data_IF_659922148734
#
_entry.id   IF_659922148734
#
_cell.length_a   1.000
_cell.length_b   1.000
_cell.length_c   1.000
_cell.angle_alpha   90.00
_cell.angle_beta   90.00
_cell.angle_gamma   90.00
#
_symmetry.space_group_name_H-M   'P 1'
#
loop_
_entity.id
_entity.type
_entity.pdbx_description
1 polymer ?
#
# COMPACT_ATOMS: atom_id res chain seq x y z
N UNK A 1 6.10 -7.92 24.72
CA UNK A 1 5.00 -7.98 24.27
C UNK A 1 5.51 -7.91 22.30
N UNK A 2 4.69 -8.91 21.51
CA UNK A 2 5.10 -9.03 20.23
C UNK A 2 4.71 -7.63 19.55
N UNK A 3 5.47 -6.69 18.67
CA UNK A 3 5.11 -5.47 17.66
C UNK A 3 3.16 -5.76 17.51
N UNK A 4 2.85 -6.98 16.96
CA UNK A 4 1.87 -7.24 16.96
C UNK A 4 0.47 -7.12 17.69
N UNK A 5 0.59 -7.71 18.37
CA UNK A 5 0.06 -7.22 20.32
C UNK A 5 -0.27 -5.53 20.36
N UNK A 6 0.77 -4.61 20.09
CA UNK A 6 0.83 -3.63 20.69
C UNK A 6 -0.29 -2.62 19.17
N UNK A 7 -0.35 -3.43 17.72
CA UNK A 7 -1.07 -2.91 16.95
C UNK A 7 -2.17 -3.27 16.88
N UNK A 8 -2.57 -3.82 17.78
CA UNK A 8 -3.76 -5.07 17.02
C UNK A 8 -5.57 -4.08 17.06
N UNK A 9 -5.35 -3.21 17.86
CA UNK A 9 -6.60 -2.61 17.99
C UNK A 9 -6.86 -1.46 16.97
N UNK A 10 -5.48 -0.94 16.60
CA UNK A 10 -5.54 -0.01 15.60
C UNK A 10 -6.13 -0.69 14.24
N UNK A 11 -5.37 -2.06 14.06
CA UNK A 11 -5.39 -2.88 12.99
C UNK A 11 -7.16 -3.00 12.83
N UNK A 12 -7.33 -3.26 13.70
CA UNK A 12 -8.92 -3.65 13.98
C UNK A 12 -9.83 -2.79 13.35
N UNK A 13 -9.53 -1.74 14.13
CA UNK A 13 -10.32 -0.04 13.95
C UNK A 13 -10.17 -0.17 12.31
N UNK A 14 -8.43 -0.51 11.44
CA UNK A 14 -8.65 -0.13 10.38
C UNK A 14 -9.44 -0.82 9.45
N UNK A 15 -9.33 -2.20 9.57
CA UNK A 15 -10.14 -3.22 8.93
C UNK A 15 -11.56 -3.55 8.82
N UNK A 16 -12.73 -2.30 9.98
CA UNK A 16 -14.03 -1.97 10.33
C UNK A 16 -14.38 -1.13 9.30
N UNK A 17 -13.17 0.08 8.92
CA UNK A 17 -13.78 1.09 8.18
C UNK A 17 -14.35 0.67 6.90
N UNK A 18 -15.55 1.75 6.53
CA UNK A 18 -16.42 1.14 5.49
C UNK A 18 -15.65 0.48 4.44
N UNK A 19 -14.53 1.50 3.97
CA UNK A 19 -13.95 1.30 2.40
C UNK A 19 -13.14 0.03 2.26
N UNK A 20 -12.76 -0.05 3.90
CA UNK A 20 -12.05 -1.90 4.11
C UNK A 20 -12.95 -2.62 3.40
N UNK A 21 -13.96 -2.74 4.26
CA UNK A 21 -15.18 -4.02 4.12
C UNK A 21 -15.52 -3.92 2.33
N UNK A 22 -15.32 -3.07 1.52
CA UNK A 22 -15.81 -2.72 0.06
C UNK A 22 -14.44 -3.51 -0.32
N UNK A 23 -13.56 -2.22 -0.46
CA UNK A 23 -12.10 -3.32 -0.88
C UNK A 23 -12.34 -5.03 -0.65
N UNK A 24 -12.66 -5.41 0.87
CA UNK A 24 -12.49 -6.79 1.27
C UNK A 24 -13.89 -7.53 0.16
N UNK A 25 -14.68 -6.90 0.28
CA UNK A 25 -15.90 -7.76 -0.35
C UNK A 25 -15.54 -8.19 -1.74
N UNK A 26 -14.93 -7.22 -2.85
CA UNK A 26 -14.88 -6.92 -3.96
C UNK A 26 -15.98 -6.66 -4.61
N UNK A 27 -16.86 -5.99 -4.30
CA UNK A 27 -17.96 -5.27 -4.50
C UNK A 27 -17.47 -3.88 -5.08
N UNK A 28 -16.11 -3.39 -5.07
CA UNK A 28 -15.76 -2.14 -5.22
C UNK A 28 -16.03 -2.02 -6.95
N UNK A 29 -16.13 -0.83 -7.42
CA UNK A 29 -16.28 -0.95 -9.17
C UNK A 29 -15.17 -0.45 -9.60
N UNK A 30 -14.47 -0.36 -10.70
CA UNK A 30 -13.20 0.12 -11.56
C UNK A 30 -12.84 1.69 -11.16
N UNK A 31 -13.76 2.43 -11.08
CA UNK A 31 -14.06 4.14 -10.82
C UNK A 31 -13.26 3.88 -9.39
N UNK A 32 -13.81 3.49 -8.39
CA UNK A 32 -13.55 3.59 -6.95
C UNK A 32 -11.77 2.91 -6.93
N UNK A 33 -12.36 2.30 -7.42
CA UNK A 33 -10.33 0.72 -7.74
C UNK A 33 -9.12 1.62 -8.20
N UNK A 34 -10.20 2.34 -9.06
CA UNK A 34 -9.13 3.47 -9.55
C UNK A 34 -7.93 4.70 -8.63
N UNK A 35 -9.24 5.19 -7.89
CA UNK A 35 -8.97 5.86 -7.19
C UNK A 35 -8.34 5.50 -5.94
N UNK A 36 -8.27 4.26 -5.26
CA UNK A 36 -7.71 3.58 -4.57
C UNK A 36 -6.27 3.37 -4.97
N UNK A 37 -5.90 2.58 -6.60
CA UNK A 37 -4.65 3.16 -7.00
C UNK A 37 -4.20 4.13 -7.17
N UNK A 38 -4.78 5.42 -7.43
CA UNK A 38 -4.36 6.84 -7.51
C UNK A 38 -3.28 7.11 -6.27
N UNK A 39 -4.10 6.81 -5.37
CA UNK A 39 -3.95 7.32 -3.94
C UNK A 39 -2.85 6.27 -3.39
N UNK A 40 -2.86 5.22 -3.35
CA UNK A 40 -1.95 3.99 -3.00
C UNK A 40 -1.05 4.53 -3.81
N UNK A 41 -0.52 4.76 -5.16
CA UNK A 41 1.00 5.39 -5.88
C UNK A 41 1.47 6.33 -5.19
N UNK A 42 0.76 7.46 -4.99
CA UNK A 42 1.34 8.77 -3.99
C UNK A 42 1.87 7.99 -2.78
N UNK A 43 1.27 7.14 -1.97
CA UNK A 43 1.40 7.23 -1.18
C UNK A 43 3.05 6.08 -0.84
N UNK A 44 3.22 5.31 -1.61
CA UNK A 44 4.37 4.42 -1.91
C UNK A 44 5.28 5.13 -2.51
N UNK A 45 4.94 5.73 -3.41
CA UNK A 45 6.29 6.43 -4.32
C UNK A 45 6.77 7.95 -2.98
N UNK A 46 6.36 8.18 -2.65
CA UNK A 46 6.48 9.54 -1.04
C UNK A 46 7.60 8.54 0.10
N UNK A 47 6.73 7.20 0.44
CA UNK A 47 7.80 6.30 1.21
C UNK A 47 8.95 5.66 0.46
N UNK A 48 8.89 5.00 -0.65
CA UNK A 48 10.09 4.73 -1.69
C UNK A 48 11.31 5.98 -1.74
N UNK A 49 10.63 7.28 -1.67
CA UNK A 49 11.91 8.09 -2.05
C UNK A 49 12.62 8.35 -0.51
N UNK A 50 11.70 8.48 0.55
CA UNK A 50 12.54 8.46 1.52
C UNK A 50 13.12 7.37 1.84
N UNK A 51 12.85 6.29 1.49
CA UNK A 51 13.35 4.95 2.02
C UNK A 51 14.83 4.58 0.90
N UNK A 52 14.63 5.33 -0.19
CA UNK A 52 15.66 5.68 -1.18
C UNK A 52 16.97 6.48 -0.43
N UNK A 53 16.58 7.72 0.04
CA UNK A 53 17.56 8.73 0.82
C UNK A 53 18.30 8.12 1.80
N UNK A 54 17.98 6.94 2.50
CA UNK A 54 18.37 5.83 3.21
C UNK A 54 19.04 4.74 2.57
N UNK A 55 19.23 4.40 1.62
CA UNK A 55 19.82 3.37 1.15
C UNK A 55 19.11 1.77 1.33
N UNK A 56 17.53 2.02 2.25
CA UNK A 56 16.92 0.97 2.83
C UNK A 56 16.58 -0.09 1.51
N UNK A 57 16.22 0.14 0.72
CA UNK A 57 15.55 -0.58 -0.56
C UNK A 57 16.57 -1.39 -1.46
N UNK A 58 18.17 -1.01 -1.41
CA UNK A 58 18.85 -1.46 -2.44
C UNK A 58 19.39 -2.93 -2.07
N UNK A 59 19.17 -3.47 -0.55
CA UNK A 59 18.82 -4.88 -0.46
C UNK A 59 17.81 -5.69 -0.90
N UNK A 60 16.37 -5.20 -0.92
CA UNK A 60 15.38 -5.66 -1.50
C UNK A 60 14.54 -4.97 -2.31
N UNK A 61 14.69 -4.85 -3.58
CA UNK A 61 14.04 -4.01 -4.71
C UNK A 61 13.37 -4.64 -4.90
N UNK A 62 12.55 -5.60 -4.64
CA UNK A 62 11.41 -5.99 -4.96
C UNK A 62 10.47 -6.03 -4.45
N UNK A 63 10.43 -5.20 -3.29
CA UNK A 63 9.63 -4.77 -2.14
C UNK A 63 8.75 -3.28 -2.91
N UNK A 64 9.38 -3.00 -3.93
CA UNK A 64 8.66 -1.66 -4.69
C UNK A 64 7.40 -2.08 -5.04
N UNK A 65 6.43 -1.16 -4.77
CA UNK A 65 5.04 -0.69 -5.25
C UNK A 65 4.59 0.06 -6.12
N UNK A 66 5.36 1.07 -6.06
CA UNK A 66 4.72 2.67 -6.54
C UNK A 66 4.62 2.03 -8.31
N UNK A 67 5.59 1.81 -9.27
CA UNK A 67 5.59 1.36 -10.45
C UNK A 67 4.31 0.43 -10.41
N UNK A 68 4.44 -0.67 -9.81
CA UNK A 68 3.66 -2.01 -9.86
C UNK A 68 2.35 -0.94 -10.21
N UNK A 69 1.54 -0.31 -8.86
CA UNK A 69 0.22 0.31 -8.41
C UNK A 69 -0.36 1.23 -9.87
N UNK A 70 1.13 1.88 -10.29
CA UNK A 70 1.06 2.97 -11.40
C UNK A 70 0.37 2.11 -12.84
N UNK A 71 1.25 0.47 -13.18
CA UNK A 71 0.65 -0.18 -14.16
C UNK A 71 -0.86 -0.22 -14.07
N UNK A 72 -0.72 -0.93 -12.23
CA UNK A 72 -2.50 -1.25 -11.98
C UNK A 72 -3.41 -0.60 -11.99
N UNK A 73 -3.18 1.07 -11.88
CA UNK A 73 -3.81 1.89 -12.16
C UNK A 73 -3.99 2.26 -14.00
N UNK A 74 -3.52 2.47 -14.69
CA UNK A 74 -2.93 2.33 -16.19
C UNK A 74 -4.82 1.32 -16.62
N UNK A 75 -3.98 -0.08 -16.18
CA UNK A 75 -4.95 -1.19 -16.82
C UNK A 75 -6.41 -0.68 -16.26
N UNK A 76 -6.88 -0.15 -15.18
CA UNK A 76 -7.98 -0.25 -14.33
C UNK A 76 -8.87 1.16 -15.37
N UNK A 77 -7.88 2.28 -15.22
CA UNK A 77 -8.03 3.09 -16.33
C UNK A 77 -8.68 3.26 -17.40
N UNK A 78 -7.83 1.92 -18.11
CA UNK A 78 -8.43 1.61 -19.83
C UNK A 78 -9.79 1.00 -19.81
N UNK A 79 -10.34 0.06 -18.42
CA UNK A 79 -11.08 -0.39 -18.60
C UNK A 79 -12.02 0.23 -18.27
N UNK A 80 -12.24 1.67 -17.61
CA UNK A 80 -13.46 3.05 -17.33
C UNK A 80 -13.43 3.74 -18.88
N UNK A 81 -12.56 3.51 -19.76
CA UNK A 81 -12.78 4.19 -21.09
C UNK A 81 -13.79 3.78 -22.05
N UNK A 82 -14.01 2.38 -21.48
CA UNK A 82 -15.54 1.34 -21.73
C UNK A 82 -16.88 1.82 -21.05
N UNK A 83 -16.60 2.99 -19.92
CA UNK A 83 -17.79 3.56 -19.41
C UNK A 83 -17.99 4.82 -18.96
N UNK A 84 -17.57 5.69 -20.24
CA UNK A 84 -17.16 7.50 -19.34
C UNK A 84 -18.21 7.76 -18.59
N UNK A 85 -18.11 7.23 -17.27
CA UNK A 85 -18.65 8.49 -16.85
C UNK A 85 -17.78 9.33 -15.75
N UNK A 86 -18.08 10.70 -15.23
CA UNK A 86 -17.46 11.78 -15.19
C UNK A 86 -16.94 12.13 -13.57
N UNK A 87 -16.20 10.33 -13.79
CA UNK A 87 -15.26 10.29 -11.69
C UNK A 87 -14.00 10.90 -12.38
N UNK A 88 -13.60 11.82 -11.72
CA UNK A 88 -12.24 12.33 -11.64
C UNK A 88 -11.48 11.92 -10.18
N UNK A 89 -10.11 11.19 -11.35
CA UNK A 89 -9.48 10.74 -9.75
C UNK A 89 -8.70 11.74 -9.40
N UNK A 90 -8.72 11.77 -7.87
CA UNK A 90 -7.97 13.13 -7.02
C UNK A 90 -7.12 12.55 -6.03
N UNK A 91 -6.72 13.17 -5.67
CA UNK A 91 -5.46 12.81 -4.36
C UNK A 91 -6.67 13.19 -2.84
N UNK A 92 -7.20 12.34 -2.17
CA UNK A 92 -7.80 12.22 -0.69
C UNK A 92 -6.83 13.12 -0.05
N UNK A 93 -7.54 13.83 1.02
CA UNK A 93 -7.26 14.74 1.83
C UNK A 93 -6.10 13.85 3.35
N UNK A 94 -6.37 13.08 3.04
CA UNK A 94 -5.74 11.50 4.18
C UNK A 94 -4.44 11.53 3.33
N UNK A 95 -4.35 11.54 2.45
CA UNK A 95 -3.43 10.85 1.38
C UNK A 95 -2.59 11.70 1.65
N UNK A 96 -2.90 13.51 0.91
CA UNK A 96 -2.17 14.55 1.05
C UNK A 96 -1.83 14.82 2.42
N UNK A 97 -2.40 14.51 3.56
CA UNK A 97 -1.25 14.63 4.87
C UNK A 97 -0.29 13.72 5.07
N UNK A 98 -0.06 12.50 4.22
CA UNK A 98 0.25 11.53 4.45
C UNK A 98 1.77 11.86 3.63
N UNK A 99 1.43 12.12 2.33
CA UNK A 99 2.60 12.82 1.20
C UNK A 99 3.77 14.03 1.89
N UNK A 100 2.56 14.88 2.56
CA UNK A 100 3.00 15.92 3.29
C UNK A 100 4.04 15.45 4.61
N UNK A 101 3.77 14.64 5.11
CA UNK A 101 4.63 14.05 6.64
C UNK A 101 5.66 13.55 5.83
N UNK A 102 4.97 12.25 5.32
CA UNK A 102 6.99 11.64 4.64
C UNK A 102 7.70 12.69 4.02
N UNK A 103 6.98 13.68 3.50
CA UNK A 103 8.14 14.62 2.40
C UNK A 103 9.09 15.20 3.43
N UNK A 104 8.36 16.26 4.63
CA UNK A 104 9.32 16.50 5.53
C UNK A 104 10.43 15.81 6.00
N UNK A 105 10.54 14.69 6.03
CA UNK A 105 11.61 13.72 6.57
C UNK A 105 10.98 12.62 7.06
N UNK A 106 11.70 11.51 7.02
CA UNK A 106 11.75 10.46 7.92
C UNK A 106 13.07 9.89 7.84
N UNK A 107 13.15 9.42 9.51
CA UNK A 107 14.22 8.89 9.77
C UNK A 107 14.38 7.26 9.22
N UNK A 108 15.65 6.29 9.23
CA UNK A 108 15.98 5.06 8.65
C UNK A 108 14.82 4.59 9.52
N UNK A 109 14.63 4.40 10.79
CA UNK A 109 13.72 3.79 11.92
C UNK A 109 12.46 3.92 11.54
N UNK A 110 12.36 5.55 11.23
CA UNK A 110 10.72 5.42 10.62
C UNK A 110 9.97 5.05 9.81
N UNK A 111 10.99 5.36 8.40
CA UNK A 111 10.73 4.20 7.05
C UNK A 111 10.71 2.69 7.27
N UNK A 112 11.57 2.17 8.34
CA UNK A 112 11.04 1.03 8.64
C UNK A 112 9.30 0.37 9.44
N UNK A 113 9.22 1.41 9.71
CA UNK A 113 8.03 1.27 10.83
C UNK A 113 6.91 1.61 9.43
N UNK A 114 6.98 2.34 8.69
CA UNK A 114 6.03 2.68 6.99
C UNK A 114 5.90 1.58 6.60
N UNK A 115 7.15 1.04 6.11
CA UNK A 115 7.05 -0.07 5.23
C UNK A 115 6.68 -1.58 5.96
N UNK A 116 6.62 -1.56 7.21
CA UNK A 116 6.23 -2.77 7.65
C UNK A 116 4.58 -2.74 7.82
N UNK A 117 3.67 -1.51 7.95
CA UNK A 117 2.45 -0.97 8.25
C UNK A 117 2.16 -1.46 7.01
N UNK A 118 2.55 -0.59 5.39
CA UNK A 118 1.79 -0.75 4.21
C UNK A 118 2.37 -1.82 3.60
N UNK A 119 3.38 -2.36 3.49
CA UNK A 119 3.77 -3.56 2.80
C UNK A 119 3.52 -5.13 3.15
N UNK A 120 3.05 -5.39 4.79
CA UNK A 120 3.03 -6.15 5.52
C UNK A 120 1.37 -6.22 5.17
N UNK A 121 0.42 -5.42 5.49
CA UNK A 121 -0.93 -4.89 4.82
C UNK A 121 -1.55 -5.41 3.72
N UNK A 122 -0.49 -5.16 2.76
CA UNK A 122 -0.29 -5.32 1.16
C UNK A 122 0.15 -7.29 1.23
N UNK A 123 0.80 -7.95 1.45
CA UNK A 123 1.45 -9.00 1.79
C UNK A 123 0.53 -10.04 2.43
N UNK A 124 -0.17 -9.57 3.54
CA UNK A 124 -1.21 -10.15 3.98
C UNK A 124 -2.78 -10.02 3.29
N UNK A 125 -2.97 -9.11 3.20
CA UNK A 125 -4.37 -8.82 2.94
C UNK A 125 -4.52 -8.95 1.51
N UNK A 126 -3.72 -8.17 0.75
CA UNK A 126 -3.84 -7.95 -1.06
C UNK A 126 -3.88 -9.82 -1.59
N UNK A 127 -3.52 -10.86 -1.04
CA UNK A 127 -4.29 -11.73 -1.80
C UNK A 127 -5.43 -12.11 -2.13
N UNK A 128 -6.34 -12.05 -0.22
CA UNK A 128 -7.72 -11.72 -0.26
C UNK A 128 -8.15 -11.13 -1.57
N UNK A 129 -7.37 -9.80 -1.66
CA UNK A 129 -8.39 -8.80 -2.31
C UNK A 129 -8.10 -9.12 -3.84
N UNK A 130 -6.91 -9.28 -3.90
CA UNK A 130 -6.99 -9.88 -5.73
C UNK A 130 -7.33 -10.91 -6.35
N UNK A 131 -7.91 -12.08 -5.26
CA UNK A 131 -8.95 -13.49 -5.62
C UNK A 131 -10.33 -12.43 -5.61
N UNK A 132 -11.01 -11.47 -4.85
CA UNK A 132 -12.59 -11.12 -5.17
C UNK A 132 -12.43 -9.86 -6.05
N UNK A 133 -11.60 -9.39 -6.24
CA UNK A 133 -11.30 -8.08 -7.54
C UNK A 133 -10.95 -8.83 -9.03
N UNK A 134 -11.40 -9.31 -9.80
CA UNK A 134 -11.86 -10.06 -10.68
C UNK A 134 -11.86 -9.52 -11.86
N UNK A 135 -11.81 -8.38 -11.93
CA UNK A 135 -11.83 -7.52 -13.34
C UNK A 135 -10.20 -7.39 -13.86
N UNK A 136 -9.38 -7.14 -12.82
CA UNK A 136 -7.84 -6.86 -13.66
C UNK A 136 -6.83 -8.07 -13.08
N UNK A 137 -5.69 -8.11 -13.76
CA UNK A 137 -5.02 -8.62 -12.29
C UNK A 137 -4.02 -7.35 -11.99
N UNK A 138 -3.39 -7.92 -10.25
CA UNK A 138 -3.02 -7.26 -9.88
C UNK A 138 -1.80 -7.23 -9.27
N UNK A 139 -0.94 -6.26 -9.95
CA UNK A 139 0.67 -6.43 -9.73
C UNK A 139 0.97 -5.55 -8.44
N UNK A 140 -0.02 -4.77 -7.85
CA UNK A 140 0.42 -4.49 -6.17
C UNK A 140 0.59 -5.58 -5.38
N UNK A 141 -0.08 -6.50 -5.44
CA UNK A 141 -0.08 -7.56 -4.51
C UNK A 141 0.79 -8.91 -4.89
N UNK A 142 1.53 -8.39 -5.70
CA UNK A 142 2.32 -10.01 -6.37
C UNK A 142 3.89 -9.03 -5.90
N UNK A 143 4.29 -10.00 -4.85
CA UNK A 143 5.07 -10.17 -4.34
C UNK A 143 6.16 -11.34 -4.60
N UNK A 144 7.67 -11.16 -5.26
CA UNK A 144 8.43 -11.98 -5.24
C UNK A 144 9.22 -12.20 -4.26
N UNK A 145 9.72 -13.31 -3.99
CA UNK A 145 10.38 -13.42 -2.51
C UNK A 145 10.02 -13.33 -1.19
N UNK A 146 8.70 -13.25 -1.08
CA UNK A 146 8.03 -13.20 0.10
C UNK A 146 8.06 -13.30 1.38
N UNK A 147 8.63 -14.40 1.28
CA UNK A 147 8.76 -15.17 2.98
C UNK A 147 10.10 -14.38 3.34
N UNK A 148 11.47 -14.20 2.26
CA UNK A 148 12.65 -13.37 2.61
C UNK A 148 12.10 -11.71 2.72
N UNK A 149 11.39 -11.35 2.05
CA UNK A 149 11.18 -9.78 2.45
C UNK A 149 10.56 -9.83 3.84
N UNK A 150 9.36 -10.63 3.88
CA UNK A 150 8.75 -10.63 5.26
C UNK A 150 10.17 -11.19 6.61
N UNK A 151 10.97 -11.83 6.42
CA UNK A 151 12.24 -11.83 7.04
C UNK A 151 13.30 -10.95 7.39
N UNK A 152 13.67 -10.08 6.09
CA UNK A 152 14.16 -9.06 6.02
C UNK A 152 13.99 -7.89 6.95
N UNK A 153 12.64 -7.02 6.53
CA UNK A 153 11.57 -6.40 7.33
C UNK A 153 12.03 -6.80 8.71
N UNK A 154 11.27 -7.52 8.95
CA UNK A 154 11.25 -8.11 10.81
C UNK A 154 12.22 -7.49 10.93
N UNK A 155 13.96 -8.58 10.58
CA UNK A 155 15.14 -7.79 11.29
C UNK A 155 15.63 -6.64 11.72
N UNK A 156 14.55 -6.01 10.85
CA UNK A 156 15.27 -4.02 11.20
C UNK A 156 14.37 -3.38 12.03
N UNK A 157 13.29 -4.42 12.57
CA UNK A 157 12.37 -3.57 13.50
C UNK A 157 12.57 -4.26 15.20
N UNK A 158 12.78 -3.22 15.55
CA UNK A 158 13.02 -3.55 17.21
C UNK A 158 11.83 -2.78 18.28
N UNK A 159 11.25 -3.34 19.68
CA UNK A 159 10.24 -2.89 20.13
C UNK A 159 10.23 -1.61 20.41
N UNK A 160 11.39 -0.63 20.25
CA UNK A 160 11.55 0.74 20.44
C UNK A 160 11.05 1.59 19.12
N UNK A 161 10.16 1.18 18.33
CA UNK A 161 9.87 1.44 17.21
C UNK A 161 8.36 1.31 17.27
N UNK A 162 7.80 0.95 18.25
CA UNK A 162 6.44 1.33 18.48
C UNK A 162 5.92 2.51 19.25
#
# INVERSE_FOLDING_TARGET
>A
MALKDLVQDVHTKAENQPFAKLLMSGDINPTQYATYLFNQEEAYRALEAQADKHGILNDIPEIRRADKIKEDFKACRFMRVMRPEKDHVRVLPSVRRYYNYVNEGLTEKQCWAHIYVRHFGDMYGGNMISKRIKFMKHQMYAFDRKKELIEHVRSKLSDDMV
#
